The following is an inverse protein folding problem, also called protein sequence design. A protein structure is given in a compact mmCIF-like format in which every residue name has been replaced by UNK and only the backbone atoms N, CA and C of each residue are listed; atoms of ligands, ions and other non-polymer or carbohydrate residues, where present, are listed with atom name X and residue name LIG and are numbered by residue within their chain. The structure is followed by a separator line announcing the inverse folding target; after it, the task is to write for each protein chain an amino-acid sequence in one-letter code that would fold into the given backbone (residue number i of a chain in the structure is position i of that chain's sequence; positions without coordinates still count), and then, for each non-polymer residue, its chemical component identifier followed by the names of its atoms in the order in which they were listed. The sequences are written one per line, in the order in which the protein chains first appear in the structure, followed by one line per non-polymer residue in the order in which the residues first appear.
data_IF_579898005120
#
_entry.id   IF_579898005120
#
_cell.length_a   1.000
_cell.length_b   1.000
_cell.length_c   1.000
_cell.angle_alpha   90.00
_cell.angle_beta   90.00
_cell.angle_gamma   90.00
#
_symmetry.space_group_name_H-M   'P 1'
#
loop_
_entity.id
_entity.type
_entity.pdbx_description
1 polymer ?
#
# COMPACT_ATOMS: atom_id res chain seq x y z
N UNK A 1 4.62 -17.37 1.13
CA UNK A 1 5.42 -16.66 0.91
C UNK A 1 4.88 -15.29 1.08
N UNK A 2 5.34 -14.52 2.07
CA UNK A 2 4.80 -12.97 2.33
C UNK A 2 5.12 -12.35 1.03
N UNK A 3 4.28 -10.84 0.34
CA UNK A 3 4.65 -10.40 -0.66
C UNK A 3 5.02 -9.35 -0.33
N UNK A 4 6.63 -9.35 -1.42
CA UNK A 4 7.96 -8.56 -1.17
C UNK A 4 6.92 -6.71 -0.81
N UNK A 5 7.79 -5.36 -0.26
CA UNK A 5 7.56 -4.27 -0.83
C UNK A 5 7.23 -3.92 -2.08
N UNK A 6 7.94 -4.38 -3.15
CA UNK A 6 7.73 -4.11 -4.34
C UNK A 6 6.51 -4.86 -5.31
N UNK A 7 6.18 -5.72 -4.78
CA UNK A 7 4.70 -6.85 -4.88
C UNK A 7 3.82 -5.79 -4.47
N UNK A 8 4.02 -5.15 -2.97
CA UNK A 8 2.87 -4.13 -2.56
C UNK A 8 3.06 -2.77 -3.26
N UNK A 9 4.09 -1.94 -3.40
CA UNK A 9 4.58 -0.75 -4.45
C UNK A 9 3.98 -1.27 -5.82
N UNK A 10 4.03 -2.19 -6.33
CA UNK A 10 3.33 -2.41 -7.67
C UNK A 10 1.81 -2.94 -7.50
N UNK A 11 0.78 -3.16 -6.71
CA UNK A 11 -0.97 -3.27 -6.14
C UNK A 11 -0.80 -1.64 -6.19
N UNK A 12 -0.31 -1.22 -5.34
CA UNK A 12 -0.71 0.38 -5.45
C UNK A 12 -0.68 1.13 -6.53
N UNK A 13 0.81 0.78 -7.26
CA UNK A 13 0.84 1.47 -8.68
C UNK A 13 -0.81 1.33 -9.64
N UNK A 14 -1.17 0.16 -9.47
CA UNK A 14 -1.62 -0.38 -10.27
C UNK A 14 -3.04 0.27 -10.19
N UNK A 15 -3.49 0.22 -8.66
CA UNK A 15 -4.80 1.30 -8.29
C UNK A 15 -4.84 2.00 -8.27
N UNK A 16 -3.33 3.04 -8.15
CA UNK A 16 -3.84 4.57 -8.93
C UNK A 16 -3.78 4.55 -10.42
N UNK A 17 -3.57 3.53 -11.53
CA UNK A 17 -3.80 3.89 -12.39
C UNK A 17 -5.34 3.33 -12.88
N UNK A 18 -6.08 2.27 -12.34
CA UNK A 18 -7.22 2.12 -12.66
C UNK A 18 -8.50 3.15 -12.28
N UNK A 19 -7.97 4.04 -11.00
CA UNK A 19 -8.32 5.01 -10.40
C UNK A 19 -8.16 6.51 -11.40
N UNK A 20 -6.91 6.24 -11.92
CA UNK A 20 -6.93 7.53 -13.05
C UNK A 20 -7.74 7.15 -14.44
N UNK A 21 -7.80 6.00 -14.60
CA UNK A 21 -8.44 5.33 -16.19
C UNK A 21 -10.33 6.00 -15.86
N UNK A 22 -10.87 5.68 -14.80
CA UNK A 22 -12.11 5.55 -14.39
C UNK A 22 -12.18 7.14 -13.74
N UNK A 23 -11.63 8.15 -14.46
CA UNK A 23 -11.68 9.43 -13.90
C UNK A 23 -12.24 10.08 -12.57
N UNK A 24 -11.30 8.97 -11.35
CA UNK A 24 -11.70 9.24 -10.32
C UNK A 24 -10.91 10.50 -9.96
N UNK A 25 -11.17 10.72 -8.09
CA UNK A 25 -10.59 11.98 -7.97
C UNK A 25 -8.87 11.90 -7.83
N UNK A 26 -8.46 12.92 -8.45
CA UNK A 26 -6.78 13.34 -8.47
C UNK A 26 -6.08 13.06 -7.31
N UNK A 27 -6.73 13.82 -5.97
CA UNK A 27 -6.04 13.36 -4.87
C UNK A 27 -6.35 12.08 -4.25
N UNK A 28 -6.58 10.92 -4.75
CA UNK A 28 -6.58 9.39 -4.89
C UNK A 28 -5.85 9.01 -5.03
N UNK A 29 -5.62 9.41 -6.81
CA UNK A 29 -4.88 8.99 -7.46
C UNK A 29 -2.86 8.97 -6.94
N UNK A 30 -2.81 10.66 -6.53
CA UNK A 30 -1.88 10.83 -6.05
C UNK A 30 -1.58 10.04 -4.73
N UNK A 31 -2.17 10.00 -3.78
CA UNK A 31 -2.48 9.83 -2.82
C UNK A 31 -1.58 7.94 -2.60
N UNK A 32 -2.62 6.87 -3.62
CA UNK A 32 -1.62 5.93 -3.94
C UNK A 32 -0.39 5.61 -4.86
N UNK A 33 -0.05 6.51 -5.52
CA UNK A 33 0.97 7.10 -6.33
C UNK A 33 2.36 7.33 -4.84
N UNK A 34 1.84 7.97 -4.06
CA UNK A 34 2.60 8.59 -2.97
C UNK A 34 3.13 6.93 -2.09
N UNK A 35 1.95 6.44 -1.69
CA UNK A 35 2.13 5.16 -1.27
C UNK A 35 3.04 3.92 -1.20
N UNK A 36 2.84 3.64 -3.04
CA UNK A 36 3.78 3.19 -4.00
C UNK A 36 5.17 3.52 -3.47
N UNK A 37 5.64 5.02 -3.33
CA UNK A 37 6.98 5.50 -3.61
C UNK A 37 7.63 5.27 -2.05
N UNK A 38 6.49 5.88 -0.93
CA UNK A 38 7.00 5.12 0.63
C UNK A 38 7.07 3.90 0.69
N UNK A 39 6.29 2.81 0.38
CA UNK A 39 6.71 1.79 0.72
C UNK A 39 7.86 1.24 0.04
N UNK A 40 8.27 1.57 -1.29
CA UNK A 40 10.00 0.56 -1.70
C UNK A 40 10.53 1.92 -1.05
N UNK A 41 10.76 2.94 -0.81
CA UNK A 41 11.60 3.66 0.52
C UNK A 41 11.70 2.88 1.87
N UNK A 42 10.71 1.98 2.09
CA UNK A 42 11.22 1.60 3.53
C UNK A 42 12.42 0.80 4.19
N UNK A 43 13.17 1.13 4.85
CA UNK A 43 14.42 0.49 5.34
C UNK A 43 14.33 -1.30 5.64
N UNK A 44 12.26 -1.63 6.21
CA UNK A 44 12.53 -2.70 6.33
C UNK A 44 11.23 -3.20 6.00
N UNK A 45 10.94 -4.34 5.91
CA UNK A 45 9.80 -5.42 5.06
C UNK A 45 8.36 -4.57 5.69
N UNK A 46 7.20 -4.13 4.71
CA UNK A 46 5.73 -3.81 4.26
C UNK A 46 5.12 -4.86 5.79
N UNK A 47 5.29 -6.00 5.32
CA UNK A 47 4.98 -7.50 6.30
C UNK A 47 5.34 -7.34 7.53
N UNK A 48 6.88 -6.99 7.93
CA UNK A 48 6.87 -6.67 9.68
C UNK A 48 6.20 -5.65 10.08
N UNK A 49 6.66 -4.68 9.35
CA UNK A 49 5.34 -3.12 10.18
C UNK A 49 3.93 -3.69 10.05
N UNK A 50 3.04 -4.51 9.47
CA UNK A 50 2.08 -5.04 9.50
C UNK A 50 1.74 -6.00 10.89
N UNK A 51 2.89 -6.93 10.70
CA UNK A 51 2.89 -8.29 11.46
C UNK A 51 3.30 -7.66 13.00
N UNK A 52 3.90 -6.75 13.44
CA UNK A 52 4.45 -6.05 14.62
C UNK A 52 3.57 -4.85 15.20
N UNK A 53 3.06 -4.23 14.17
CA UNK A 53 2.11 -3.11 15.08
C UNK A 53 0.75 -2.95 13.56
N UNK A 54 0.23 -3.24 12.86
CA UNK A 54 -0.94 -3.20 12.02
C UNK A 54 -0.93 -1.91 11.41
N UNK A 55 -2.45 -1.59 10.74
CA UNK A 55 -2.22 -0.31 10.53
C UNK A 55 -2.31 0.80 11.48
N UNK A 56 -1.83 0.89 12.52
CA UNK A 56 -1.34 2.46 13.15
C UNK A 56 -0.15 2.00 13.51
N UNK A 57 0.72 0.88 12.89
CA UNK A 57 2.43 1.46 13.06
C UNK A 57 2.51 1.55 10.80
N UNK A 58 1.64 1.24 10.44
CA UNK A 58 1.57 1.65 8.69
C UNK A 58 1.17 3.20 8.60
N UNK A 59 -0.03 4.04 9.31
CA UNK A 59 -0.37 5.25 9.62
C UNK A 59 1.16 6.25 10.32
N UNK A 60 2.17 5.80 10.47
CA UNK A 60 3.78 6.27 11.22
C UNK A 60 4.37 6.69 9.84
N UNK A 61 4.14 5.46 8.34
CA UNK A 61 5.05 6.14 7.70
C UNK A 61 4.54 7.32 6.98
N UNK A 62 5.41 8.71 6.24
CA UNK A 62 5.39 9.46 6.09
C UNK A 62 4.49 8.93 4.64
N UNK A 63 3.70 10.34 4.52
CA UNK A 63 2.54 9.90 2.79
C UNK A 63 1.54 8.59 3.12
N UNK A 64 1.52 7.95 4.34
CA UNK A 64 0.59 6.85 4.41
C UNK A 64 -0.70 6.74 5.38
N UNK A 65 -1.60 7.78 4.65
CA UNK A 65 -2.76 8.06 5.71
C UNK A 65 -3.77 6.91 6.35
N UNK A 66 -4.79 6.93 7.27
CA UNK A 66 -5.65 5.76 7.44
C UNK A 66 -5.82 4.90 6.22
N UNK A 67 -6.73 5.28 5.25
CA UNK A 67 -6.98 4.68 4.25
C UNK A 67 -6.25 4.12 3.48
N UNK A 68 -5.21 4.39 3.36
CA UNK A 68 -4.22 3.63 2.46
C UNK A 68 -3.31 2.39 3.45
N UNK A 69 -3.10 2.92 4.93
CA UNK A 69 -2.63 2.07 5.59
C UNK A 69 -3.77 0.65 5.78
N UNK A 70 -5.07 1.19 5.84
CA UNK A 70 -6.12 -0.26 5.69
C UNK A 70 -5.81 -1.19 4.33
N UNK A 71 -5.85 -0.31 3.24
CA UNK A 71 -5.32 -0.58 1.89
C UNK A 71 -3.98 -1.86 1.95
N UNK A 72 -3.16 -1.58 2.27
CA UNK A 72 -1.81 -1.88 2.46
C UNK A 72 -1.92 -2.79 3.36
N UNK A 73 -2.55 -3.04 4.74
CA UNK A 73 -2.50 -4.31 5.74
C UNK A 73 -3.42 -5.20 4.85
N UNK A 74 -4.69 -4.86 3.68
CA UNK A 74 -5.17 -5.80 3.27
C UNK A 74 -4.15 -6.25 2.00
N UNK A 75 -3.69 -5.63 1.21
CA UNK A 75 -2.45 -6.19 0.18
C UNK A 75 -1.74 -7.47 0.65
N UNK A 76 -1.52 -6.69 2.00
CA UNK A 76 -0.01 -8.08 2.62
C UNK A 76 -0.94 -9.14 3.25
N UNK A 77 -2.41 -8.92 3.77
CA UNK A 77 -3.00 -10.39 4.28
C UNK A 77 -3.54 -11.30 2.57
N UNK A 78 -4.36 -10.75 2.13
CA UNK A 78 -4.67 -10.60 0.78
C UNK A 78 -3.87 -11.82 -0.13
N UNK A 79 -2.50 -12.12 -0.04
CA UNK A 79 -1.76 -13.29 -0.68
C UNK A 79 -2.64 -14.55 -0.17
N UNK A 80 -3.93 -14.74 0.20
CA UNK A 80 -4.40 -15.50 0.48
C UNK A 80 -5.69 -15.77 -0.51
N UNK A 81 -6.28 -14.97 -1.11
CA UNK A 81 -7.17 -14.48 -2.08
C UNK A 81 -6.93 -14.21 -3.71
N UNK A 82 -5.90 -14.08 -3.99
CA UNK A 82 -5.59 -15.31 -5.36
C UNK A 82 -5.02 -16.29 -5.68
N UNK A 83 -6.27 -17.51 -5.65
CA UNK A 83 -5.99 -18.64 -6.67
C UNK A 83 -7.20 -18.09 -7.49
#
# INVERSE_FOLDING_TARGET
MNPTNEVIAQRLRKHANDLARSGSNLYRVRAFRSAAIAVMGLHGDVTEIVASGGVPALERVPGIGKSLALTIAEYVVANGLAA
#
